data_IF_242960074699
#
_entry.id   IF_242960074699
#
_cell.length_a   1.000
_cell.length_b   1.000
_cell.length_c   1.000
_cell.angle_alpha   90.00
_cell.angle_beta   90.00
_cell.angle_gamma   90.00
#
_symmetry.space_group_name_H-M   'P 1'
#
loop_
_entity.id
_entity.type
_entity.pdbx_description
1 polymer ?
#
# COMPACT_ATOMS: atom_id res chain seq x y z
N UNK A 1 -20.92 -2.52 -9.83
CA UNK A 1 -19.71 -2.11 -10.23
C UNK A 1 -18.47 -2.42 -9.14
N UNK A 2 -17.13 -2.47 -10.19
CA UNK A 2 -16.23 -3.10 -9.63
C UNK A 2 -14.96 -1.46 -9.09
N UNK A 3 -14.38 -1.30 -8.53
CA UNK A 3 -13.42 -0.53 -8.30
C UNK A 3 -11.50 -0.52 -7.90
N UNK A 4 -10.94 -0.63 -8.60
CA UNK A 4 -9.45 -0.70 -8.33
C UNK A 4 -8.58 0.47 -7.65
N UNK A 5 -8.41 0.64 -6.78
CA UNK A 5 -7.51 2.20 -6.22
C UNK A 5 -6.26 1.77 -6.10
N UNK A 6 -5.42 2.05 -6.80
CA UNK A 6 -4.04 2.02 -6.71
C UNK A 6 -2.74 3.16 -6.17
N UNK A 7 -2.34 3.41 -4.94
CA UNK A 7 -1.75 4.14 -4.35
C UNK A 7 -0.65 3.69 -4.18
N UNK A 8 0.19 4.82 -4.72
CA UNK A 8 1.88 4.46 -4.96
C UNK A 8 2.03 5.25 -3.49
N UNK A 9 3.42 4.72 -2.97
CA UNK A 9 4.06 4.96 -1.44
C UNK A 9 5.43 5.44 -1.81
N UNK A 10 6.01 6.11 -1.55
CA UNK A 10 7.31 6.42 -0.85
C UNK A 10 7.59 7.63 0.01
N UNK A 11 8.33 6.91 0.98
CA UNK A 11 8.22 8.08 2.05
C UNK A 11 7.30 9.10 2.41
N UNK A 12 5.97 8.49 2.79
CA UNK A 12 5.14 8.96 3.31
C UNK A 12 4.75 8.63 4.69
N UNK A 13 5.17 8.12 5.65
CA UNK A 13 4.74 7.44 6.99
C UNK A 13 4.03 8.92 8.09
N UNK A 14 3.87 9.78 7.86
CA UNK A 14 3.30 10.85 8.41
C UNK A 14 1.81 10.90 8.00
N UNK A 15 1.71 10.49 6.58
CA UNK A 15 0.42 10.70 6.01
C UNK A 15 -0.69 9.29 5.45
N UNK A 16 0.51 8.35 5.22
CA UNK A 16 -0.13 6.96 5.13
C UNK A 16 -0.79 6.52 5.83
N UNK A 17 -1.15 6.59 7.38
CA UNK A 17 -1.98 5.92 7.63
C UNK A 17 -3.94 6.60 7.01
N UNK A 18 -3.81 8.01 7.21
CA UNK A 18 -5.19 8.72 7.29
C UNK A 18 -5.34 8.73 5.59
N UNK A 19 -4.56 8.22 4.91
CA UNK A 19 -4.72 8.13 3.50
C UNK A 19 -5.65 7.03 3.44
N UNK A 20 -4.78 5.62 3.68
CA UNK A 20 -5.74 4.41 3.98
C UNK A 20 -7.22 4.49 4.42
N UNK A 21 -7.20 4.79 5.72
CA UNK A 21 -8.35 5.18 6.18
C UNK A 21 -9.32 6.05 5.60
N UNK A 22 -9.10 6.80 5.28
CA UNK A 22 -10.17 7.40 4.15
C UNK A 22 -10.44 6.82 2.95
N UNK A 23 -9.63 5.90 2.26
CA UNK A 23 -10.05 5.07 1.77
C UNK A 23 -10.83 3.81 1.29
N UNK A 24 -10.55 3.27 3.53
CA UNK A 24 -11.94 2.56 3.47
C UNK A 24 -12.71 3.26 3.90
N UNK A 25 -13.31 4.09 4.73
CA UNK A 25 -14.30 4.98 4.55
C UNK A 25 -14.99 5.35 3.57
N UNK A 26 -15.27 4.11 2.56
CA UNK A 26 -15.98 4.46 1.35
C UNK A 26 -17.44 3.94 1.40
N UNK A 27 -18.41 4.81 1.03
CA UNK A 27 -20.36 4.15 1.01
C UNK A 27 -20.03 3.11 -0.34
N UNK A 28 -19.42 2.11 -0.38
CA UNK A 28 -18.73 1.19 -0.95
C UNK A 28 -19.12 -0.12 -0.39
N UNK A 29 -19.60 -1.28 -0.64
CA UNK A 29 -19.62 -2.66 -0.42
C UNK A 29 -17.82 -2.93 -0.17
N UNK A 30 -17.35 -3.12 1.20
CA UNK A 30 -16.11 -4.30 0.79
C UNK A 30 -15.49 -4.99 -0.40
N UNK A 31 -16.51 -5.85 -0.88
CA UNK A 31 -16.42 -6.96 -1.70
C UNK A 31 -16.50 -6.13 -2.92
N UNK A 32 -16.99 -4.94 -3.53
CA UNK A 32 -16.71 -4.31 -4.82
C UNK A 32 -15.88 -3.29 -4.61
N UNK A 33 -14.57 -2.86 -3.93
CA UNK A 33 -13.24 -2.45 -4.13
C UNK A 33 -12.38 -3.40 -3.80
N UNK A 34 -11.46 -3.00 -4.86
CA UNK A 34 -9.58 -3.58 -3.69
C UNK A 34 -8.39 -2.08 -3.19
N UNK A 35 -7.85 -2.14 -2.74
CA UNK A 35 -6.68 -0.83 -2.55
C UNK A 35 -5.48 -1.72 -3.19
N UNK A 36 -4.59 -1.45 -3.96
CA UNK A 36 -3.59 -1.82 -4.51
C UNK A 36 -2.58 -0.85 -4.31
N UNK A 37 -1.56 -1.18 -3.33
CA UNK A 37 -0.43 -0.38 -2.11
C UNK A 37 0.66 -0.75 -2.79
N UNK A 38 1.58 0.46 -3.73
CA UNK A 38 2.33 0.06 -4.99
C UNK A 38 3.77 0.94 -4.13
N UNK A 39 4.84 0.19 -3.43
CA UNK A 39 6.21 0.78 -2.44
C UNK A 39 7.35 0.54 -3.79
N UNK A 40 8.01 1.57 -3.99
CA UNK A 40 9.37 1.68 -4.66
C UNK A 40 10.35 1.84 -3.85
N UNK A 41 11.01 0.82 -2.79
CA UNK A 41 11.86 0.78 -1.69
C UNK A 41 11.62 2.00 -0.67
N UNK A 42 10.12 2.59 -0.11
CA UNK A 42 10.34 3.33 0.80
C UNK A 42 11.51 2.63 2.30
N UNK A 43 12.47 3.86 2.52
CA UNK A 43 13.30 4.16 3.66
C UNK A 43 12.55 4.48 5.05
N UNK A 44 11.66 5.00 5.21
CA UNK A 44 11.01 5.41 6.29
C UNK A 44 9.65 4.27 6.83
N UNK A 45 9.15 4.53 8.00
CA UNK A 45 8.06 3.63 8.46
C UNK A 45 6.90 3.14 6.92
N UNK A 46 6.87 3.43 5.93
CA UNK A 46 5.84 3.49 5.36
C UNK A 46 5.19 2.61 5.21
N UNK A 47 6.35 1.33 4.99
CA UNK A 47 6.16 -0.23 4.06
C UNK A 47 5.24 -1.02 6.31
N UNK A 48 5.94 -0.62 7.01
CA UNK A 48 5.54 -0.92 7.90
C UNK A 48 3.87 -0.95 8.33
N UNK A 49 3.89 0.60 8.29
CA UNK A 49 2.19 0.92 8.59
C UNK A 49 1.55 -0.28 7.48
N UNK A 50 2.16 0.06 6.43
CA UNK A 50 0.86 -0.45 5.45
C UNK A 50 1.32 -1.96 5.32
N UNK A 51 1.66 -2.84 5.99
CA UNK A 51 1.88 -4.08 6.58
C UNK A 51 0.74 -4.15 7.77
N UNK A 52 0.79 -3.45 8.50
CA UNK A 52 -0.36 -3.60 9.73
C UNK A 52 -1.67 -3.40 8.99
N UNK A 53 -2.47 -2.49 8.03
CA UNK A 53 -3.17 -2.68 7.79
C UNK A 53 -3.50 -4.01 6.57
N UNK A 54 -2.65 -4.32 5.70
CA UNK A 54 -2.80 -5.71 5.37
C UNK A 54 -3.55 -6.86 6.17
N UNK A 55 -2.83 -6.64 7.60
CA UNK A 55 -3.39 -7.95 8.35
C UNK A 55 -5.03 -7.90 9.07
N UNK A 56 -5.34 -6.52 8.63
CA UNK A 56 -6.38 -6.26 9.58
C UNK A 56 -7.66 -6.23 7.96
N UNK A 57 -7.50 -6.27 7.10
CA UNK A 57 -8.25 -6.11 5.84
C UNK A 57 -7.65 -7.01 4.63
N UNK A 58 -8.68 -7.39 3.97
CA UNK A 58 -8.77 -8.36 3.24
C UNK A 58 -8.53 -7.75 1.59
N UNK A 59 -9.32 -6.87 1.67
CA UNK A 59 -9.33 -5.98 0.28
C UNK A 59 -8.16 -5.03 0.36
N UNK A 60 -7.00 -4.96 1.28
CA UNK A 60 -5.51 -4.31 0.36
C UNK A 60 -4.84 -5.25 0.45
N UNK A 61 -4.22 -5.18 -1.14
CA UNK A 61 -2.91 -5.51 -1.61
C UNK A 61 -1.69 -5.02 -1.31
N UNK A 62 -0.77 -5.78 -0.93
CA UNK A 62 0.24 -4.63 -1.23
C UNK A 62 1.68 -5.26 -1.97
N UNK A 63 1.97 -4.34 -2.78
CA UNK A 63 3.41 -4.62 -3.53
C UNK A 63 4.24 -3.85 -3.07
N UNK A 64 5.91 -4.24 -2.97
CA UNK A 64 6.54 -3.65 -2.41
C UNK A 64 7.96 -4.54 -3.16
N UNK A 65 8.58 -3.19 -3.83
CA UNK A 65 9.74 -3.16 -4.50
C UNK A 65 10.88 -3.23 -3.87
N UNK A 66 11.79 -3.83 -3.45
CA UNK A 66 13.23 -3.83 -3.04
C UNK A 66 14.06 -4.41 -4.46
N UNK A 67 14.87 -3.06 -4.68
CA UNK A 67 15.91 -3.50 -6.17
C UNK A 67 17.08 -4.53 -4.73
N UNK A 68 17.14 -5.90 -5.35
CA UNK A 68 17.98 -6.48 -4.86
C UNK A 68 19.15 -6.15 -5.83
N UNK A 69 20.21 -6.10 -4.95
CA UNK A 69 21.82 -5.66 -5.40
C UNK A 69 22.57 -6.94 -5.85
N UNK A 70 22.24 -7.18 -7.26
CA UNK A 70 22.52 -8.49 -8.15
C UNK A 70 23.54 -8.07 -8.91
N UNK A 71 23.58 -6.81 -9.33
CA UNK A 71 23.92 -6.76 -10.65
C UNK A 71 24.95 -5.52 -10.89
N UNK A 72 26.04 -5.55 -9.20
CA UNK A 72 26.76 -4.64 -9.63
C UNK A 72 28.36 -5.12 -8.49
N UNK A 73 28.76 -6.13 -9.66
CA UNK A 73 30.05 -6.78 -9.80
C UNK A 73 30.46 -7.02 -11.48
N UNK A 74 30.59 -5.74 -11.79
CA UNK A 74 31.79 -5.50 -12.97
C UNK A 74 32.56 -5.13 -12.69
#
# INVERSE_FOLDING_TARGET
MKLSIILPVYNVEKHISKCIDSLLNQDLNFKDYEIIIVSDGSKDKSEEIVNSYCNNYNNINFLSYTPSIRFMSL
#
